data_IF_844876533256
#
_entry.id   IF_844876533256
#
_cell.length_a   1.000
_cell.length_b   1.000
_cell.length_c   1.000
_cell.angle_alpha   90.00
_cell.angle_beta   90.00
_cell.angle_gamma   90.00
#
_symmetry.space_group_name_H-M   'P 1'
#
loop_
_entity.id
_entity.type
_entity.pdbx_description
1 polymer ?
#
# COMPACT_ATOMS: atom_id res chain seq x y z
N UNK A 1 -23.33 -56.50 -9.64
CA UNK A 1 -23.36 -55.45 -10.60
C UNK A 1 -23.13 -54.25 -9.45
N UNK A 2 -22.05 -53.67 -9.40
CA UNK A 2 -21.10 -52.75 -8.54
C UNK A 2 -21.02 -51.81 -9.56
N UNK A 3 -21.50 -50.52 -9.60
CA UNK A 3 -20.98 -49.40 -10.94
C UNK A 3 -19.92 -49.09 -10.18
N UNK A 4 -18.50 -49.00 -10.88
CA UNK A 4 -17.98 -47.93 -10.73
C UNK A 4 -17.91 -46.46 -10.91
N UNK A 5 -17.90 -46.41 -9.31
CA UNK A 5 -17.98 -44.43 -9.51
C UNK A 5 -16.28 -44.30 -9.75
N UNK A 6 -15.98 -43.61 -11.11
CA UNK A 6 -14.88 -43.38 -11.78
C UNK A 6 -14.51 -42.55 -10.80
N UNK A 7 -12.58 -42.54 -10.92
CA UNK A 7 -11.85 -41.26 -10.56
C UNK A 7 -12.63 -40.12 -11.20
N UNK A 8 -12.70 -38.77 -10.38
CA UNK A 8 -12.72 -37.55 -9.99
C UNK A 8 -11.54 -36.99 -9.60
N UNK A 9 -10.58 -37.44 -9.33
CA UNK A 9 -9.40 -36.98 -8.46
C UNK A 9 -8.24 -36.73 -9.77
N UNK A 10 -7.50 -35.08 -10.04
CA UNK A 10 -6.72 -35.23 -11.43
C UNK A 10 -6.33 -35.35 -12.52
N UNK A 11 -7.69 -34.25 -13.15
CA UNK A 11 -7.46 -33.52 -14.32
C UNK A 11 -7.58 -31.88 -14.38
N UNK A 12 -6.91 -31.42 -13.35
CA UNK A 12 -6.80 -29.95 -13.43
C UNK A 12 -4.85 -29.40 -13.81
N UNK A 13 -4.21 -30.72 -13.85
CA UNK A 13 -2.56 -30.35 -13.85
C UNK A 13 -2.29 -30.53 -15.39
N UNK A 14 -2.78 -30.12 -16.45
CA UNK A 14 -2.16 -30.12 -17.78
C UNK A 14 -3.17 -28.68 -18.91
N UNK A 15 -2.24 -27.94 -18.14
CA UNK A 15 -2.41 -26.82 -19.36
C UNK A 15 -1.49 -25.77 -18.51
N UNK A 16 -0.56 -25.65 -18.71
CA UNK A 16 0.81 -24.89 -18.85
C UNK A 16 2.18 -25.02 -19.56
N UNK A 17 1.63 -25.12 -20.93
CA UNK A 17 2.78 -25.49 -22.11
C UNK A 17 1.85 -24.63 -23.50
N UNK A 18 1.85 -23.17 -22.83
CA UNK A 18 2.21 -22.32 -24.09
C UNK A 18 2.57 -21.17 -23.50
N UNK A 19 3.61 -20.57 -23.16
CA UNK A 19 3.95 -19.28 -23.10
C UNK A 19 3.46 -18.45 -24.09
N UNK A 20 1.69 -18.14 -23.89
CA UNK A 20 1.39 -16.98 -24.77
C UNK A 20 1.58 -15.83 -23.62
N UNK A 21 1.70 -14.73 -24.37
CA UNK A 21 1.83 -13.34 -24.15
C UNK A 21 0.48 -13.28 -23.10
N UNK A 22 0.41 -12.77 -22.23
CA UNK A 22 -0.79 -12.35 -20.79
C UNK A 22 -1.55 -11.56 -21.34
N UNK A 23 -2.73 -11.81 -21.68
CA UNK A 23 -3.87 -11.04 -22.20
C UNK A 23 -3.74 -9.66 -21.51
N UNK A 24 -2.99 -8.47 -21.57
CA UNK A 24 -3.08 -7.31 -21.23
C UNK A 24 -2.10 -6.32 -21.85
N UNK A 25 -0.56 -6.76 -21.96
CA UNK A 25 0.68 -6.04 -22.62
C UNK A 25 0.03 -5.69 -23.52
N UNK A 26 0.37 -4.54 -24.08
CA UNK A 26 0.53 -4.11 -24.84
C UNK A 26 1.87 -4.00 -24.96
N UNK A 27 2.70 -5.04 -25.63
CA UNK A 27 3.85 -5.14 -25.66
C UNK A 27 4.76 -4.58 -26.92
N UNK A 28 5.80 -3.75 -26.87
CA UNK A 28 6.66 -2.69 -27.42
C UNK A 28 6.30 -3.01 -29.16
N UNK A 29 5.72 -1.88 -30.00
CA UNK A 29 5.41 -2.66 -30.90
C UNK A 29 6.41 -3.31 -32.19
N UNK A 30 7.42 -2.85 -31.84
CA UNK A 30 8.62 -3.06 -31.83
C UNK A 30 9.44 -4.37 -30.98
N UNK A 31 10.01 -5.60 -31.86
CA UNK A 31 10.58 -6.92 -30.82
C UNK A 31 11.44 -6.48 -29.80
N UNK A 32 11.21 -5.46 -29.54
CA UNK A 32 12.08 -5.12 -27.83
C UNK A 32 11.61 -5.69 -26.55
N UNK A 33 12.76 -5.69 -25.68
CA UNK A 33 11.96 -6.18 -24.61
C UNK A 33 11.93 -4.88 -23.39
N UNK A 34 10.55 -5.38 -22.85
CA UNK A 34 10.36 -4.39 -21.26
C UNK A 34 10.54 -5.26 -20.10
N UNK A 35 11.03 -4.66 -18.84
CA UNK A 35 10.40 -5.45 -17.89
C UNK A 35 9.26 -6.07 -17.73
N UNK A 36 9.11 -7.08 -17.30
CA UNK A 36 8.06 -8.57 -17.07
C UNK A 36 8.09 -8.06 -15.23
N UNK A 37 7.04 -7.29 -15.16
CA UNK A 37 6.79 -7.07 -13.57
C UNK A 37 5.69 -7.40 -13.07
N UNK A 38 5.29 -8.16 -11.92
CA UNK A 38 3.88 -8.52 -11.87
C UNK A 38 4.11 -7.63 -10.22
N UNK A 39 2.97 -7.59 -9.59
CA UNK A 39 2.40 -7.09 -8.39
C UNK A 39 2.18 -8.33 -7.74
N UNK A 40 3.12 -8.90 -6.28
CA UNK A 40 2.29 -9.94 -5.35
C UNK A 40 1.24 -9.60 -4.73
N UNK A 41 0.33 -10.59 -3.71
CA UNK A 41 -0.76 -10.12 -3.66
C UNK A 41 -0.76 -8.80 -2.39
N UNK A 42 -1.79 -8.43 -2.01
CA UNK A 42 -1.70 -7.32 -1.32
C UNK A 42 -1.42 -7.69 -0.01
N UNK A 43 -0.18 -7.20 0.82
CA UNK A 43 -0.05 -7.64 1.93
C UNK A 43 -1.43 -7.34 3.29
N UNK A 44 -1.07 -8.37 4.20
CA UNK A 44 -2.43 -8.64 5.18
C UNK A 44 -1.69 -7.84 6.60
N UNK A 45 -2.53 -7.39 7.51
CA UNK A 45 -2.36 -6.15 8.64
C UNK A 45 -2.01 -7.18 9.40
N UNK A 46 -0.79 -7.11 10.25
CA UNK A 46 -1.01 -8.30 11.27
C UNK A 46 -1.35 -7.48 12.81
N UNK A 47 -2.15 -8.34 13.32
CA UNK A 47 -2.94 -7.25 14.64
C UNK A 47 -2.13 -6.94 15.91
N UNK A 48 -2.61 -5.60 15.77
CA UNK A 48 -1.91 -4.43 17.12
C UNK A 48 -2.32 -4.84 18.18
N UNK A 49 -1.29 -4.63 18.82
CA UNK A 49 -2.31 -4.59 20.68
C UNK A 49 -2.32 -3.12 21.27
N UNK A 50 -3.33 -2.66 21.48
CA UNK A 50 -3.61 -1.85 22.32
C UNK A 50 -3.59 -1.99 23.68
N UNK A 51 -3.60 -1.05 24.63
CA UNK A 51 -3.15 -1.06 25.97
C UNK A 51 -4.52 0.18 26.86
N UNK A 52 -5.48 0.23 27.58
CA UNK A 52 -5.73 0.72 28.38
C UNK A 52 -5.11 2.16 29.63
N UNK A 53 -5.50 3.13 29.62
CA UNK A 53 -5.10 3.74 30.80
C UNK A 53 -4.21 3.04 32.04
N UNK A 54 -4.88 2.09 32.43
CA UNK A 54 -4.35 1.53 33.72
C UNK A 54 -3.27 0.28 33.44
N UNK A 55 -2.82 0.72 31.69
CA UNK A 55 -1.49 -0.42 31.26
C UNK A 55 -2.13 -2.24 31.32
N UNK A 56 -3.20 -2.03 31.25
CA UNK A 56 -4.21 -3.65 30.69
C UNK A 56 -4.21 -3.74 29.53
N UNK A 57 -3.62 -4.44 28.80
CA UNK A 57 -3.35 -5.15 27.13
C UNK A 57 -5.19 -5.46 26.98
N UNK A 58 -5.65 -4.81 25.97
CA UNK A 58 -6.81 -5.70 25.24
C UNK A 58 -6.81 -6.92 24.63
N UNK A 59 -7.85 -7.92 24.78
CA UNK A 59 -7.20 -9.14 24.21
C UNK A 59 -7.18 -9.18 22.47
N UNK A 60 -6.47 -9.73 21.88
CA UNK A 60 -6.03 -9.40 20.48
C UNK A 60 -7.49 -8.68 19.80
N UNK A 61 -7.28 -7.57 19.63
CA UNK A 61 -8.45 -7.07 18.84
C UNK A 61 -8.37 -7.85 17.20
N UNK A 62 -8.44 -9.43 17.44
CA UNK A 62 -8.10 -9.98 15.57
C UNK A 62 -8.70 -8.84 15.03
N UNK A 63 -7.71 -8.71 13.97
CA UNK A 63 -8.11 -8.42 12.60
C UNK A 63 -9.36 -9.00 12.06
N UNK A 64 -10.39 -7.87 12.45
CA UNK A 64 -11.86 -8.20 11.21
C UNK A 64 -10.75 -7.77 9.76
N UNK A 65 -10.33 -9.24 9.17
CA UNK A 65 -9.59 -9.01 7.46
C UNK A 65 -11.17 -9.77 7.24
N UNK A 66 -11.63 -8.17 7.05
CA UNK A 66 -13.32 -8.35 5.84
C UNK A 66 -12.44 -8.16 4.63
N UNK A 67 -13.43 -9.12 3.67
CA UNK A 67 -12.76 -9.12 2.28
C UNK A 67 -12.35 -7.96 1.38
N UNK A 68 -13.40 -6.78 1.86
CA UNK A 68 -12.73 -5.52 1.24
C UNK A 68 -11.83 -4.85 2.06
N UNK A 69 -10.71 -4.54 1.03
CA UNK A 69 -9.75 -3.79 1.22
C UNK A 69 -8.25 -4.86 1.32
N UNK A 70 -8.80 -6.28 1.13
CA UNK A 70 -7.83 -7.65 1.43
C UNK A 70 -7.05 -7.81 -0.22
N UNK A 71 -7.52 -7.42 -1.02
CA UNK A 71 -7.30 -7.83 -2.52
C UNK A 71 -6.76 -6.39 -3.03
N UNK A 72 -6.21 -6.67 -4.50
CA UNK A 72 -6.24 -5.65 -5.57
C UNK A 72 -7.56 -5.48 -6.32
N UNK A 73 -8.08 -4.48 -6.49
CA UNK A 73 -9.16 -4.08 -7.06
C UNK A 73 -8.98 -3.66 -8.62
N UNK A 74 -9.91 -3.73 -9.22
CA UNK A 74 -9.79 -3.41 -10.81
C UNK A 74 -9.81 -2.05 -11.07
N UNK A 75 -8.95 -1.40 -11.49
CA UNK A 75 -8.07 -0.02 -11.64
C UNK A 75 -7.28 0.74 -10.39
N UNK A 76 -6.91 -0.40 -9.85
CA UNK A 76 -5.84 0.21 -9.02
C UNK A 76 -4.42 0.19 -9.88
N UNK A 77 -4.14 1.45 -9.16
CA UNK A 77 -2.61 1.89 -9.79
C UNK A 77 -1.22 1.62 -8.56
N UNK A 78 -0.93 1.12 -9.33
CA UNK A 78 0.95 1.34 -8.46
C UNK A 78 1.52 2.22 -9.42
N UNK A 79 2.98 3.31 -8.81
CA UNK A 79 3.76 4.07 -9.40
C UNK A 79 5.07 3.19 -9.18
N UNK A 80 5.84 3.35 -10.03
CA UNK A 80 7.26 3.10 -10.12
C UNK A 80 8.29 4.49 -10.47
N UNK A 81 9.08 4.38 -9.80
CA UNK A 81 10.32 4.63 -9.70
C UNK A 81 11.54 3.18 -10.40
N UNK A 82 11.94 4.29 -11.33
CA UNK A 82 13.26 2.69 -11.76
C UNK A 82 14.16 3.86 -12.47
N UNK A 83 15.25 2.77 -12.02
CA UNK A 83 16.76 3.22 -12.34
C UNK A 83 17.32 2.21 -12.92
N UNK A 84 17.34 2.54 -14.40
CA UNK A 84 18.25 1.69 -14.82
C UNK A 84 19.74 2.09 -14.90
N UNK A 85 20.46 1.21 -15.52
CA UNK A 85 22.37 1.38 -15.27
C UNK A 85 22.49 0.74 -16.18
N UNK A 86 23.63 1.65 -16.96
CA UNK A 86 24.00 0.86 -18.52
C UNK A 86 25.33 0.32 -18.35
N UNK A 87 26.03 -0.46 -19.14
CA UNK A 87 26.98 -1.20 -19.28
C UNK A 87 28.42 -0.23 -18.44
N UNK A 88 28.00 1.20 -19.05
CA UNK A 88 29.22 2.41 -18.78
C UNK A 88 28.59 2.76 -16.94
N UNK A 89 27.64 1.82 -16.26
CA UNK A 89 27.58 2.62 -15.14
C UNK A 89 26.97 4.13 -14.56
N UNK A 90 25.69 4.51 -15.95
CA UNK A 90 25.48 5.77 -15.83
C UNK A 90 23.95 5.09 -15.69
N UNK A 91 23.74 5.89 -14.78
CA UNK A 91 22.16 5.85 -14.63
C UNK A 91 21.01 6.78 -15.17
N UNK A 92 19.83 6.47 -16.22
CA UNK A 92 18.66 6.90 -16.58
C UNK A 92 17.67 6.39 -15.84
N UNK A 93 16.88 7.86 -14.71
CA UNK A 93 15.31 7.45 -14.08
C UNK A 93 14.91 7.65 -15.35
N UNK A 94 13.66 6.96 -14.81
CA UNK A 94 12.18 6.67 -15.28
C UNK A 94 11.12 6.10 -14.27
N UNK A 95 9.79 6.92 -15.04
CA UNK A 95 9.17 6.82 -14.12
C UNK A 95 7.74 6.09 -14.64
N UNK A 96 7.21 5.33 -14.55
CA UNK A 96 6.14 4.14 -14.77
C UNK A 96 4.90 4.01 -14.06
N UNK A 97 3.92 3.55 -14.18
CA UNK A 97 2.56 2.77 -13.72
C UNK A 97 2.51 1.47 -14.20
N UNK A 98 1.78 0.31 -13.38
CA UNK A 98 1.12 -0.52 -13.48
C UNK A 98 -0.09 -0.54 -13.11
N UNK A 99 -1.51 -0.75 -13.69
CA UNK A 99 -2.60 -1.23 -13.96
C UNK A 99 -3.27 -2.21 -13.38
N UNK A 100 -3.71 -2.69 -12.49
CA UNK A 100 -4.34 -3.94 -12.47
C UNK A 100 -5.94 -3.74 -13.25
N UNK A 101 -6.03 -5.43 -14.03
CA UNK A 101 -7.07 -5.87 -14.53
C UNK A 101 -7.78 -6.51 -14.08
N UNK A 102 -8.04 -6.45 -12.81
CA UNK A 102 -8.69 -7.67 -11.95
C UNK A 102 -8.28 -9.07 -11.86
N UNK A 103 -7.47 -9.40 -12.64
CA UNK A 103 -6.53 -10.69 -12.61
C UNK A 103 -5.26 -10.58 -12.63
N UNK A 104 -4.84 -9.67 -13.73
CA UNK A 104 -3.07 -9.40 -13.74
C UNK A 104 -2.88 -7.90 -13.78
N UNK A 105 -1.93 -7.88 -13.23
CA UNK A 105 -0.97 -6.68 -13.80
C UNK A 105 -0.73 -6.31 -14.75
N UNK A 106 -0.51 -4.89 -15.81
CA UNK A 106 -0.29 -4.39 -16.94
C UNK A 106 0.24 -3.20 -16.63
N UNK A 107 1.15 -2.93 -17.86
CA UNK A 107 1.25 -1.17 -18.17
C UNK A 107 0.18 -0.71 -18.84
N UNK A 108 0.21 1.09 -18.20
CA UNK A 108 -1.10 1.52 -18.71
C UNK A 108 -1.01 1.63 -20.38
N UNK A 109 -2.15 1.39 -21.32
CA UNK A 109 -2.30 1.70 -22.74
C UNK A 109 -1.97 2.93 -22.98
N UNK A 110 -1.80 3.31 -24.42
CA UNK A 110 -1.29 4.45 -24.56
C UNK A 110 -2.48 5.72 -24.52
N UNK A 111 -3.68 5.20 -24.61
CA UNK A 111 -4.90 5.86 -23.96
C UNK A 111 -5.20 6.45 -22.91
N UNK A 112 -4.77 5.70 -22.17
CA UNK A 112 -5.13 5.58 -20.28
C UNK A 112 -3.60 6.65 -19.93
N UNK A 113 -2.36 6.53 -20.77
CA UNK A 113 -1.06 6.94 -20.58
C UNK A 113 -1.38 8.59 -20.82
N UNK A 114 -2.14 8.51 -21.98
CA UNK A 114 -2.67 10.12 -22.22
C UNK A 114 -3.32 10.71 -21.58
N UNK A 115 -4.64 10.02 -21.02
CA UNK A 115 -5.75 10.51 -20.40
C UNK A 115 -5.08 11.47 -19.23
N UNK A 116 -4.30 10.38 -18.57
CA UNK A 116 -3.93 10.87 -17.28
C UNK A 116 -2.96 12.33 -17.33
N UNK A 117 -1.84 12.26 -18.67
CA UNK A 117 -1.58 13.89 -18.54
C UNK A 117 -0.74 13.81 -18.62
N UNK A 118 0.38 12.54 -18.10
CA UNK A 118 1.39 12.78 -17.97
C UNK A 118 2.60 13.62 -18.15
N UNK A 119 3.36 14.41 -17.23
CA UNK A 119 4.73 15.15 -17.55
C UNK A 119 5.91 13.99 -18.14
N UNK A 120 6.07 14.31 -19.16
CA UNK A 120 7.20 13.39 -20.01
C UNK A 120 8.35 13.82 -19.34
N UNK A 121 8.70 15.03 -19.08
CA UNK A 121 9.97 15.01 -17.50
C UNK A 121 9.76 15.61 -16.69
N UNK A 122 10.02 14.85 -15.73
CA UNK A 122 10.13 15.59 -13.76
C UNK A 122 11.64 15.51 -13.87
N UNK A 123 12.56 16.80 -13.89
CA UNK A 123 13.17 17.33 -13.47
C UNK A 123 14.39 16.22 -13.31
N UNK A 124 14.36 15.44 -14.57
CA UNK A 124 15.33 14.54 -15.18
C UNK A 124 14.35 12.97 -15.29
N UNK A 125 13.53 12.82 -14.46
CA UNK A 125 13.26 11.46 -14.73
C UNK A 125 11.61 11.38 -15.42
N UNK A 126 12.30 10.65 -16.87
CA UNK A 126 11.19 10.79 -17.99
C UNK A 126 9.88 9.51 -17.79
N UNK A 127 9.01 10.03 -18.59
CA UNK A 127 7.92 9.17 -18.62
C UNK A 127 8.26 7.60 -19.21
N UNK A 128 8.24 6.62 -18.91
CA UNK A 128 8.37 5.61 -19.67
C UNK A 128 7.63 4.18 -19.46
N UNK A 129 6.02 4.04 -20.49
CA UNK A 129 5.23 3.54 -19.85
C UNK A 129 5.66 1.81 -19.91
N UNK A 130 5.79 1.57 -20.57
CA UNK A 130 6.42 0.07 -21.04
C UNK A 130 7.99 -0.66 -20.59
N UNK A 131 8.55 0.99 -19.90
CA UNK A 131 10.00 0.18 -19.34
C UNK A 131 11.00 -0.80 -20.36
N UNK A 132 11.23 -0.67 -21.67
CA UNK A 132 11.78 -0.61 -22.44
C UNK A 132 13.44 -0.65 -22.30
N UNK A 133 14.39 -2.00 -22.36
CA UNK A 133 15.62 -2.47 -21.51
C UNK A 133 16.53 -2.41 -22.75
N UNK A 134 15.90 -2.27 -24.06
CA UNK A 134 16.78 -3.03 -25.06
C UNK A 134 16.82 -1.61 -26.14
N UNK A 135 18.01 -1.09 -27.07
CA UNK A 135 18.03 -0.34 -28.23
C UNK A 135 17.06 -1.45 -29.35
N UNK A 136 16.84 0.24 -30.52
CA UNK A 136 16.07 -0.48 -31.33
C UNK A 136 16.61 -1.67 -32.35
N UNK A 137 17.56 -1.45 -32.40
CA UNK A 137 18.89 -2.66 -32.90
C UNK A 137 18.46 -3.61 -32.28
N UNK A 138 18.08 -4.11 -31.01
CA UNK A 138 18.14 -5.75 -30.41
C UNK A 138 19.48 -5.39 -29.33
N UNK A 139 20.83 -4.60 -29.18
CA UNK A 139 21.76 -4.22 -28.39
C UNK A 139 20.90 -3.77 -27.21
N UNK A 140 21.55 -4.81 -25.99
CA UNK A 140 21.53 -4.27 -24.86
C UNK A 140 21.79 -2.34 -24.20
N UNK A 141 20.93 -2.18 -23.94
CA UNK A 141 20.54 -0.35 -23.83
C UNK A 141 21.18 -0.73 -22.32
N UNK A 142 20.71 -1.37 -21.34
CA UNK A 142 20.57 -1.77 -20.17
C UNK A 142 21.05 -3.00 -19.08
N UNK A 143 21.86 -2.85 -18.38
CA UNK A 143 22.29 -3.75 -17.69
C UNK A 143 21.44 -4.39 -16.25
N UNK A 144 21.49 -3.54 -15.35
CA UNK A 144 20.81 -3.19 -14.06
C UNK A 144 19.63 -2.72 -13.85
N UNK A 145 18.38 -3.09 -13.49
CA UNK A 145 17.33 -1.66 -12.83
C UNK A 145 17.53 -2.22 -11.36
N UNK A 146 16.80 -0.80 -10.84
CA UNK A 146 16.27 -0.78 -9.63
C UNK A 146 14.84 0.17 -9.29
N UNK A 147 14.02 -0.29 -8.70
CA UNK A 147 12.60 -0.32 -9.03
C UNK A 147 12.16 0.16 -7.61
N UNK A 148 11.55 1.33 -7.19
CA UNK A 148 10.74 1.87 -5.93
C UNK A 148 9.26 1.94 -6.54
N UNK A 149 8.62 0.74 -5.92
CA UNK A 149 6.90 1.04 -6.18
C UNK A 149 6.43 1.66 -5.21
N UNK A 150 5.33 2.39 -5.82
CA UNK A 150 4.46 2.75 -4.51
C UNK A 150 2.89 2.83 -4.42
N UNK A 151 1.99 2.46 -3.91
CA UNK A 151 0.55 2.31 -4.03
C UNK A 151 0.14 3.61 -2.93
N UNK A 152 -0.64 4.40 -3.52
CA UNK A 152 -0.67 5.69 -2.91
C UNK A 152 -2.27 6.02 -3.16
N UNK A 153 -3.28 5.15 -3.61
CA UNK A 153 -4.20 5.39 -4.13
C UNK A 153 -4.08 5.44 -5.18
N UNK A 154 -5.84 5.22 -6.25
CA UNK A 154 -5.61 5.85 -7.54
C UNK A 154 -5.28 7.35 -8.11
N UNK A 155 -4.93 7.95 -7.27
CA UNK A 155 -4.60 9.65 -7.03
C UNK A 155 -3.30 9.55 -8.81
N UNK A 156 -3.40 10.64 -9.25
CA UNK A 156 -2.54 10.66 -10.45
C UNK A 156 -1.51 11.94 -10.06
N UNK A 157 -0.02 11.52 -10.41
CA UNK A 157 0.62 12.92 -9.98
C UNK A 157 0.17 14.26 -10.95
N UNK A 158 0.97 15.15 -9.99
CA UNK A 158 0.82 16.81 -10.72
C UNK A 158 1.91 16.39 -11.90
N UNK A 159 1.93 17.79 -12.60
CA UNK A 159 2.99 18.81 -13.12
C UNK A 159 4.18 18.44 -12.22
N UNK A 160 4.59 18.38 -11.23
CA UNK A 160 5.84 18.17 -10.56
C UNK A 160 5.88 16.69 -10.20
N UNK A 161 5.00 15.64 -10.55
CA UNK A 161 5.33 14.57 -10.39
C UNK A 161 5.16 14.28 -8.82
N UNK A 162 4.01 14.63 -7.97
CA UNK A 162 3.59 14.60 -6.46
C UNK A 162 2.33 14.12 -6.58
N UNK A 163 2.01 12.62 -6.18
CA UNK A 163 0.67 12.83 -5.69
C UNK A 163 0.50 12.70 -4.51
N UNK A 164 -0.20 13.63 -4.27
CA UNK A 164 -0.74 13.80 -2.81
C UNK A 164 -1.75 12.83 -2.20
N UNK A 165 -1.41 12.54 -1.07
CA UNK A 165 -1.79 11.24 -0.07
C UNK A 165 -2.99 11.72 0.68
N UNK A 166 -4.61 11.29 0.30
CA UNK A 166 -5.17 11.98 1.45
C UNK A 166 -5.04 11.82 3.09
N UNK A 167 -5.59 12.86 3.92
CA UNK A 167 -5.19 12.95 4.79
C UNK A 167 -5.80 11.77 5.91
N UNK A 168 -5.49 10.99 6.51
CA UNK A 168 -6.11 10.21 7.32
C UNK A 168 -7.76 10.77 7.77
N UNK A 169 -8.39 11.92 7.87
CA UNK A 169 -9.53 12.45 8.57
C UNK A 169 -10.13 12.67 7.24
N UNK A 170 -9.70 12.89 5.78
CA UNK A 170 -10.57 13.12 4.85
C UNK A 170 -11.91 12.07 4.13
N UNK A 171 -11.61 11.20 5.08
CA UNK A 171 -12.83 10.39 4.60
C UNK A 171 -12.51 9.67 3.07
N UNK A 172 -11.07 9.80 2.85
CA UNK A 172 -10.57 8.97 1.24
C UNK A 172 -9.39 8.43 1.52
N UNK A 173 -9.18 8.23 2.94
CA UNK A 173 -7.75 7.54 3.48
C UNK A 173 -7.18 6.12 2.66
N UNK A 174 -5.91 6.11 2.61
CA UNK A 174 -5.91 5.04 1.35
C UNK A 174 -4.36 4.24 2.23
N UNK A 175 -4.34 3.16 2.23
CA UNK A 175 -3.36 2.07 2.75
C UNK A 175 -1.92 2.50 1.71
N UNK A 176 -1.59 2.97 2.62
CA UNK A 176 -0.21 3.62 1.80
C UNK A 176 0.46 2.10 1.85
N UNK A 177 1.39 1.61 0.68
CA UNK A 177 2.37 0.63 0.37
C UNK A 177 3.83 0.94 -0.24
N UNK A 178 4.54 0.14 -0.08
CA UNK A 178 5.70 0.71 -1.28
C UNK A 178 6.61 -0.79 -1.35
N UNK A 179 7.07 -0.76 -2.25
CA UNK A 179 7.78 -1.93 -2.62
C UNK A 179 9.21 -1.86 -3.52
N UNK A 180 10.74 -2.68 -3.03
CA UNK A 180 11.39 -1.98 -3.93
C UNK A 180 12.10 -3.42 -4.10
N UNK A 181 13.12 -3.26 -5.36
CA UNK A 181 13.75 -4.49 -6.19
C UNK A 181 14.89 -4.21 -6.82
N UNK A 182 16.05 -5.13 -6.75
CA UNK A 182 16.94 -4.75 -7.69
C UNK A 182 17.26 -6.07 -8.67
N UNK A 183 17.17 -5.93 -9.75
CA UNK A 183 17.42 -6.86 -11.42
C UNK A 183 18.72 -6.88 -11.64
N UNK A 184 19.71 -7.76 -11.71
CA UNK A 184 20.82 -7.47 -12.65
C UNK A 184 20.84 -8.71 -14.10
N UNK A 185 19.66 -9.35 -14.33
CA UNK A 185 19.06 -10.15 -15.13
C UNK A 185 17.69 -9.17 -15.60
N UNK A 186 17.78 -8.60 -16.28
CA UNK A 186 16.17 -7.82 -16.52
C UNK A 186 15.35 -8.76 -17.79
N UNK A 187 15.81 -9.76 -18.10
CA UNK A 187 14.65 -10.93 -18.97
C UNK A 187 14.07 -11.27 -17.98
N UNK A 188 15.02 -11.49 -16.60
CA UNK A 188 13.61 -12.27 -15.29
C UNK A 188 12.85 -11.95 -15.05
N UNK A 189 11.55 -12.46 -14.94
CA UNK A 189 9.92 -11.83 -14.39
C UNK A 189 10.65 -11.35 -12.79
N UNK A 190 10.06 -10.45 -12.89
CA UNK A 190 10.45 -9.38 -11.20
C UNK A 190 9.13 -9.42 -10.50
N UNK A 191 8.87 -9.61 -9.23
CA UNK A 191 7.68 -9.88 -8.27
C UNK A 191 7.64 -8.94 -7.78
N UNK A 192 7.18 -8.03 -7.31
CA UNK A 192 7.47 -6.82 -6.73
C UNK A 192 6.21 -6.88 -5.24
N UNK A 193 6.78 -7.62 -4.34
CA UNK A 193 6.12 -7.73 -2.78
C UNK A 193 5.84 -5.87 -2.04
N UNK A 194 4.58 -5.79 -1.83
CA UNK A 194 4.52 -4.20 -0.75
C UNK A 194 4.39 -4.50 0.62
N UNK A 195 5.51 -3.74 1.14
CA UNK A 195 4.58 -3.67 2.86
C UNK A 195 4.07 -2.14 2.84
N UNK A 196 3.22 -2.19 3.97
CA UNK A 196 2.47 -0.97 4.15
C UNK A 196 3.05 -0.09 5.09
N UNK A 197 3.24 1.16 4.59
CA UNK A 197 4.22 2.33 5.21
C UNK A 197 2.97 2.75 6.37
N UNK A 198 2.19 2.47 6.94
CA UNK A 198 1.43 2.96 7.78
C UNK A 198 0.43 1.48 8.89
N UNK A 199 -0.04 1.90 9.45
CA UNK A 199 -0.97 1.07 10.40
C UNK A 199 -2.70 1.61 9.91
N UNK A 200 -3.52 0.07 10.27
CA UNK A 200 -4.57 0.45 9.87
C UNK A 200 -5.20 0.89 11.40
N UNK A 201 -6.22 1.95 11.56
CA UNK A 201 -7.48 2.08 12.84
C UNK A 201 -8.32 1.50 12.50
N UNK A 202 -8.76 0.76 12.71
CA UNK A 202 -10.75 0.39 12.91
C UNK A 202 -11.84 1.09 13.69
N UNK A 203 -12.25 1.74 13.60
CA UNK A 203 -12.84 2.76 14.32
C UNK A 203 -14.44 2.13 14.18
N UNK A 204 -15.52 1.75 15.45
CA UNK A 204 -17.12 1.37 15.43
C UNK A 204 -17.64 2.38 15.27
N UNK A 205 -18.73 2.06 14.75
CA UNK A 205 -19.98 3.00 14.29
C UNK A 205 -20.19 3.19 16.14
N UNK A 206 -21.16 4.70 15.96
CA UNK A 206 -21.52 5.81 16.54
C UNK A 206 -20.45 6.15 18.22
N UNK A 207 -19.01 5.98 17.68
CA UNK A 207 -17.71 6.95 18.44
C UNK A 207 -17.20 7.69 17.24
N UNK A 208 -17.06 8.39 18.14
CA UNK A 208 -16.25 9.61 17.49
C UNK A 208 -14.56 9.70 18.23
N UNK A 209 -13.51 9.91 17.54
CA UNK A 209 -11.76 9.60 18.19
C UNK A 209 -11.31 10.28 18.02
N UNK A 210 -10.50 10.89 18.87
CA UNK A 210 -9.90 11.80 18.98
C UNK A 210 -8.07 11.20 19.50
N UNK A 211 -7.45 12.13 18.51
CA UNK A 211 -5.61 11.98 18.53
C UNK A 211 -5.03 13.05 18.60
N UNK A 212 -3.81 13.64 19.57
CA UNK A 212 -3.64 14.86 19.56
C UNK A 212 -2.43 15.17 18.90
N UNK A 213 -1.88 14.26 17.91
CA UNK A 213 -0.64 13.58 17.16
C UNK A 213 -0.54 12.60 16.52
N UNK A 214 0.01 12.63 15.32
CA UNK A 214 -0.29 11.63 14.65
C UNK A 214 1.13 12.01 13.16
N UNK A 215 1.40 11.01 12.65
CA UNK A 215 1.79 10.92 11.64
C UNK A 215 1.18 10.02 10.59
N UNK A 216 1.31 10.86 8.86
CA UNK A 216 0.97 10.00 8.20
C UNK A 216 1.89 10.47 6.60
N UNK A 217 1.86 9.71 5.57
CA UNK A 217 2.55 9.88 4.25
C UNK A 217 1.93 10.85 3.56
N UNK A 218 2.22 11.94 3.46
CA UNK A 218 0.91 13.37 2.47
C UNK A 218 1.82 13.41 1.34
N UNK A 219 3.09 13.01 0.63
CA UNK A 219 3.41 12.70 -0.99
C UNK A 219 3.90 12.07 -0.84
N UNK A 220 3.91 11.45 -2.03
CA UNK A 220 4.61 10.45 -3.06
C UNK A 220 5.43 11.42 -4.11
N UNK A 221 6.38 11.59 -4.18
CA UNK A 221 7.31 12.10 -5.00
C UNK A 221 7.85 11.38 -6.11
N UNK A 222 7.20 11.16 -7.91
CA UNK A 222 7.75 10.41 -8.29
C UNK A 222 9.12 10.73 -9.02
N UNK A 223 9.39 11.99 -8.95
CA UNK A 223 10.91 12.15 -9.43
C UNK A 223 12.08 11.59 -8.50
N UNK A 224 12.25 12.16 -7.39
CA UNK A 224 12.89 11.42 -6.22
C UNK A 224 12.57 10.16 -5.59
N UNK A 225 11.59 9.70 -6.15
CA UNK A 225 11.29 8.07 -5.42
C UNK A 225 11.48 7.86 -4.10
N UNK A 226 10.58 9.05 -3.84
CA UNK A 226 10.17 9.52 -1.91
C UNK A 226 9.09 9.61 -1.90
N UNK A 227 8.84 8.78 -0.46
CA UNK A 227 7.55 9.16 0.12
C UNK A 227 7.90 10.27 1.47
N UNK A 228 7.41 11.34 1.55
CA UNK A 228 7.18 12.05 2.45
C UNK A 228 6.08 12.01 3.60
N UNK A 229 6.87 11.57 4.56
CA UNK A 229 5.82 11.77 6.10
C UNK A 229 5.76 13.11 7.04
N UNK A 230 4.56 13.52 7.34
CA UNK A 230 4.22 14.34 7.60
C UNK A 230 4.08 13.99 9.07
N UNK A 231 3.84 14.88 10.31
CA UNK A 231 3.49 14.98 11.36
C UNK A 231 2.17 15.98 10.95
N UNK A 232 1.25 15.64 11.79
CA UNK A 232 0.17 16.37 11.54
C UNK A 232 0.15 17.19 13.03
N UNK A 233 0.11 18.82 12.98
CA UNK A 233 -0.20 19.39 13.93
C UNK A 233 -1.91 19.48 14.25
N UNK A 234 -2.48 19.38 13.26
CA UNK A 234 -4.17 19.48 13.77
C UNK A 234 -4.55 17.89 14.34
N UNK A 235 -5.20 18.33 15.40
CA UNK A 235 -5.53 17.18 15.72
C UNK A 235 -6.38 16.09 15.12
N UNK A 236 -6.30 14.63 15.48
CA UNK A 236 -7.32 14.08 14.58
C UNK A 236 -8.53 13.89 15.72
N UNK A 237 -9.41 14.64 14.85
CA UNK A 237 -10.74 14.54 15.56
C UNK A 237 -12.01 14.61 14.23
N UNK A 238 -12.51 12.81 15.09
CA UNK A 238 -12.99 12.37 13.41
C UNK A 238 -14.60 12.30 14.36
N UNK A 239 -15.75 12.97 13.98
CA UNK A 239 -16.94 12.76 14.60
C UNK A 239 -17.61 11.35 14.54
N UNK A 240 -18.51 11.35 15.32
CA UNK A 240 -19.05 10.02 15.56
C UNK A 240 -20.28 9.23 14.35
N UNK A 241 -19.89 8.12 13.32
CA UNK A 241 -20.61 8.05 11.97
C UNK A 241 -21.42 6.91 12.19
N UNK A 242 -22.64 6.81 11.50
CA UNK A 242 -23.38 5.83 11.66
C UNK A 242 -22.91 4.58 11.19
N UNK A 243 -21.64 3.90 10.60
CA UNK A 243 -20.87 3.02 9.89
C UNK A 243 -19.84 3.11 10.96
N UNK A 244 -18.87 2.13 10.48
CA UNK A 244 -17.85 1.65 11.31
C UNK A 244 -16.47 2.13 9.95
N UNK A 245 -15.64 2.89 10.47
CA UNK A 245 -14.43 3.30 9.23
C UNK A 245 -13.24 2.51 9.34
N UNK A 246 -11.71 2.43 8.37
CA UNK A 246 -11.09 2.59 8.53
C UNK A 246 -10.33 3.88 8.38
N UNK A 247 -8.97 4.37 9.26
CA UNK A 247 -8.10 5.45 8.65
C UNK A 247 -6.65 4.78 8.56
N UNK A 248 -6.00 5.19 8.22
CA UNK A 248 -4.52 4.94 7.61
C UNK A 248 -3.75 5.93 8.27
N UNK A 249 -2.88 5.58 9.25
CA UNK A 249 -1.84 6.55 10.04
C UNK A 249 -0.89 6.01 11.18
N UNK A 250 0.16 6.43 10.88
CA UNK A 250 0.92 6.26 12.05
C UNK A 250 0.47 6.41 13.67
N UNK A 251 0.07 6.16 14.27
CA UNK A 251 -0.02 6.86 15.63
C UNK A 251 1.08 6.60 17.04
N UNK A 252 1.82 7.53 16.02
CA UNK A 252 3.12 8.23 17.01
C UNK A 252 2.99 9.87 16.94
N UNK A 253 3.42 10.44 17.97
CA UNK A 253 3.41 11.76 18.37
C UNK A 253 4.47 12.57 17.65
N UNK A 254 5.53 11.91 17.31
CA UNK A 254 6.98 12.20 16.71
C UNK A 254 7.50 11.88 15.92
N UNK A 255 9.03 11.50 15.34
CA UNK A 255 9.60 10.62 14.58
C UNK A 255 10.06 9.82 15.72
N UNK A 256 10.84 10.33 16.83
CA UNK A 256 10.94 9.14 17.70
C UNK A 256 10.15 8.11 17.87
N UNK A 257 8.81 7.78 17.63
CA UNK A 257 7.95 6.89 17.82
C UNK A 257 7.30 6.69 19.19
N UNK A 258 7.21 7.87 19.76
CA UNK A 258 6.36 7.57 21.46
C UNK A 258 4.70 7.29 21.19
N UNK A 259 4.07 6.41 21.15
CA UNK A 259 3.08 6.17 21.19
C UNK A 259 1.86 7.42 21.40
N UNK A 260 1.38 7.82 20.54
CA UNK A 260 0.22 8.53 20.20
C UNK A 260 -1.34 8.16 21.58
N UNK A 261 -1.82 8.88 22.71
CA UNK A 261 -2.89 8.52 23.16
C UNK A 261 -4.37 8.78 22.08
N UNK A 262 -5.09 7.85 22.06
CA UNK A 262 -6.16 7.84 21.22
C UNK A 262 -7.74 7.84 22.65
N UNK A 263 -8.04 8.48 22.24
CA UNK A 263 -9.16 9.08 22.76
C UNK A 263 -10.64 8.94 22.12
N UNK A 264 -11.48 7.55 22.64
CA UNK A 264 -12.49 6.81 22.22
C UNK A 264 -13.51 7.51 22.57
N UNK A 265 -14.79 8.20 22.24
CA UNK A 265 -16.08 8.01 22.88
C UNK A 265 -17.62 8.11 22.09
N UNK A 266 -18.15 7.27 23.22
CA UNK A 266 -19.60 6.55 22.34
C UNK A 266 -20.61 8.21 22.35
N UNK A 267 -21.24 7.92 21.28
CA UNK A 267 -22.41 9.08 21.40
C UNK A 267 -23.16 8.35 22.68
N UNK A 268 -23.54 10.03 23.34
CA UNK A 268 -23.98 9.62 24.90
C UNK A 268 -22.66 10.07 25.84
N UNK A 269 -21.36 9.90 25.62
CA UNK A 269 -20.19 10.52 26.15
C UNK A 269 -19.55 9.90 26.90
N UNK A 270 -19.94 8.78 27.43
CA UNK A 270 -18.70 7.95 27.67
C UNK A 270 -17.38 7.99 27.17
N UNK A 271 -16.52 7.88 27.66
CA UNK A 271 -15.13 8.14 26.87
C UNK A 271 -13.75 7.09 27.78
N UNK A 272 -13.23 6.77 26.59
CA UNK A 272 -11.94 5.61 27.26
C UNK A 272 -10.88 6.33 25.93
N UNK A 273 -9.55 5.60 27.08
CA UNK A 273 -8.19 6.18 26.59
C UNK A 273 -7.61 5.12 26.04
N UNK A 274 -6.48 4.86 24.85
CA UNK A 274 -6.11 3.74 24.29
C UNK A 274 -4.26 4.32 24.06
N UNK A 275 -3.53 3.47 24.19
CA UNK A 275 -2.23 3.55 23.70
C UNK A 275 -1.65 2.41 22.62
N UNK A 276 -1.32 2.75 21.72
CA UNK A 276 -1.12 1.62 20.51
C UNK A 276 -0.07 1.47 20.99
N UNK A 277 0.48 -0.35 20.29
CA UNK A 277 2.05 -0.91 20.53
C UNK A 277 2.65 -1.02 19.60
N UNK A 278 3.51 -0.87 19.60
CA UNK A 278 4.39 -1.12 18.10
C UNK A 278 4.73 -3.19 18.31
N UNK A 279 4.86 -3.15 16.88
CA UNK A 279 4.76 -5.15 16.56
C UNK A 279 6.18 -5.57 17.04
N UNK A 280 7.10 -4.50 17.33
CA UNK A 280 8.92 -5.09 18.16
C UNK A 280 8.49 -5.36 19.33
N UNK A 281 7.70 -5.14 20.28
CA UNK A 281 7.84 -4.86 21.30
C UNK A 281 8.59 -3.54 21.49
N UNK A 282 9.42 -3.20 21.41
CA UNK A 282 9.74 -2.31 21.60
C UNK A 282 9.75 -0.28 20.92
N UNK A 283 9.79 0.18 21.14
CA UNK A 283 9.41 1.66 20.34
C UNK A 283 10.99 2.62 19.87
N UNK A 284 11.13 2.19 18.77
CA UNK A 284 12.57 3.05 18.49
C UNK A 284 12.62 4.15 17.25
N UNK A 285 10.85 3.84 16.45
CA UNK A 285 10.77 5.20 15.36
C UNK A 285 8.82 5.14 15.24
N UNK A 286 9.01 6.01 14.60
CA UNK A 286 7.44 5.88 13.87
C UNK A 286 7.52 4.43 13.00
N UNK A 287 8.69 3.75 12.54
CA UNK A 287 8.40 2.38 11.44
C UNK A 287 8.48 1.21 12.16
N UNK A 288 8.06 1.31 13.69
CA UNK A 288 7.82 0.19 14.24
C UNK A 288 6.25 -0.33 14.15
N UNK A 289 5.37 0.50 13.23
CA UNK A 289 3.80 -0.02 13.42
C UNK A 289 3.61 0.08 12.65
N UNK A 290 4.43 -0.16 11.17
CA UNK A 290 3.85 -0.61 9.96
C UNK A 290 2.99 -1.71 10.27
N UNK A 291 2.35 -1.77 9.30
CA UNK A 291 1.60 -3.27 9.00
C UNK A 291 0.54 -3.68 10.19
N UNK A 292 0.42 -2.81 10.94
CA UNK A 292 -0.50 -2.89 12.36
C UNK A 292 -1.99 -2.83 12.31
N UNK A 293 -2.83 -3.83 12.49
CA UNK A 293 -3.69 -3.19 12.70
C UNK A 293 -4.75 -3.14 14.08
N UNK A 294 -5.42 -1.72 14.37
CA UNK A 294 -6.08 -1.62 15.56
C UNK A 294 -7.05 -1.29 15.53
N UNK A 295 -7.76 -2.62 15.98
CA UNK A 295 -9.15 -2.47 15.73
C UNK A 295 -9.99 -1.55 17.66
N UNK A 296 -10.43 -0.72 17.35
CA UNK A 296 -10.97 0.03 18.80
C UNK A 296 -11.98 -0.88 19.09
N UNK A 297 -12.16 -1.27 20.50
CA UNK A 297 -13.33 -1.95 21.11
C UNK A 297 -14.54 -0.96 20.87
N UNK A 298 -15.77 -1.87 20.30
CA UNK A 298 -17.24 -2.03 21.03
C UNK A 298 -17.58 -2.35 22.47
N UNK A 299 -17.24 -0.68 23.11
CA UNK A 299 -17.55 -1.46 25.06
C UNK A 299 -19.42 -1.53 25.31
N UNK A 300 -19.81 -0.65 24.85
CA UNK A 300 -20.99 -1.41 24.68
C UNK A 300 -21.73 0.10 25.83
N UNK A 301 -22.66 -1.27 26.67
CA UNK A 301 -23.58 -0.07 27.95
C UNK A 301 -22.80 -0.94 29.17
N UNK A 302 -22.00 -1.75 28.90
CA UNK A 302 -22.16 -2.43 30.16
C UNK A 302 -20.30 -2.15 30.95
N UNK A 303 -20.95 -1.56 31.82
CA UNK A 303 -20.49 -1.50 33.07
C UNK A 303 -19.02 -1.25 33.62
N UNK A 304 -17.91 -0.95 32.50
CA UNK A 304 -17.04 -0.79 32.41
C UNK A 304 -16.59 0.88 32.62
N UNK A 305 -16.87 0.92 33.97
CA UNK A 305 -16.43 2.74 34.16
C UNK A 305 -15.16 3.02 33.95
N UNK A 306 -14.37 4.01 32.99
CA UNK A 306 -12.97 4.31 33.14
C UNK A 306 -12.53 4.80 34.84
N UNK A 307 -11.81 3.74 34.62
CA UNK A 307 -11.12 3.45 36.24
C UNK A 307 -11.70 2.51 37.92
N UNK A 308 -12.05 1.15 37.08
CA UNK A 308 -12.65 0.09 37.84
C UNK A 308 -12.22 -0.79 37.28
N UNK A 309 -11.47 -1.38 37.87
CA UNK A 309 -11.06 -2.01 39.45
C UNK A 309 -9.57 -2.53 39.14
#
# INVERSE_FOLDING_TARGET
MIRNIFLLMLSALCAWSCTDNLPGDEAPTDDRHSLNITVGPKPAFTDGTLTRADGTTLPETRAVQTDEGMKWEEGDLVWLYVEFTNDTNETTIHYSALKYAGTTWRHLTGDEANSLELNPNLNGATFNRTLIYDQADGSTQYVEARIRAFYAGNSKPDANGLITIPAPYSGSSVPVMEAGSGVADLSQPLTLNFTYRCSRMRIPADYSVQMKNYRYYAICNLAGGILNIKTDAIPLDLPAADAPRDIFLLPVADVQGPPATITLTRSGGATWTFTPRPGTATTTSATDYYGQAYTLPDLGNGNVTPGGM
#
